data_IF_474168602914
#
_entry.id   IF_474168602914
#
_cell.length_a   1.000
_cell.length_b   1.000
_cell.length_c   1.000
_cell.angle_alpha   90.00
_cell.angle_beta   90.00
_cell.angle_gamma   90.00
#
_symmetry.space_group_name_H-M   'P 1'
#
loop_
_entity.id
_entity.type
_entity.pdbx_description
1 polymer ?
#
# COMPACT_ATOMS: atom_id res chain seq x y z
N UNK A 1 -33.98 -74.06 8.43
CA UNK A 1 -34.12 -74.57 6.96
C UNK A 1 -34.85 -73.02 6.24
N UNK A 2 -33.80 -72.46 5.45
CA UNK A 2 -34.41 -71.92 3.88
C UNK A 2 -35.03 -70.67 4.24
N UNK A 3 -34.95 -69.40 3.58
CA UNK A 3 -33.85 -69.12 2.60
C UNK A 3 -33.91 -67.41 3.10
N UNK A 4 -33.15 -66.40 1.95
CA UNK A 4 -32.42 -66.10 0.91
C UNK A 4 -33.39 -65.50 0.15
N UNK A 5 -33.16 -64.01 -0.08
CA UNK A 5 -33.60 -63.31 -0.80
C UNK A 5 -33.63 -61.70 -0.74
N UNK A 6 -32.67 -61.02 -1.19
CA UNK A 6 -32.48 -59.84 -1.44
C UNK A 6 -32.86 -58.96 -2.41
N UNK A 7 -32.26 -57.76 -2.27
CA UNK A 7 -32.55 -56.29 -3.38
C UNK A 7 -33.63 -55.55 -3.11
N UNK A 8 -33.28 -54.32 -3.03
CA UNK A 8 -32.38 -53.19 -4.30
C UNK A 8 -32.73 -51.82 -3.57
N UNK A 9 -31.33 -51.07 -3.52
CA UNK A 9 -31.22 -49.69 -3.12
C UNK A 9 -32.78 -48.84 -4.30
N UNK A 10 -33.27 -47.87 -2.91
CA UNK A 10 -34.09 -46.95 -3.71
C UNK A 10 -32.91 -45.64 -3.23
N UNK A 11 -32.01 -45.10 -4.07
CA UNK A 11 -31.12 -44.31 -4.36
C UNK A 11 -32.58 -43.84 -5.16
N UNK A 12 -33.18 -42.66 -5.24
CA UNK A 12 -34.19 -42.31 -5.97
C UNK A 12 -34.48 -40.79 -5.85
N UNK A 13 -33.51 -40.06 -7.06
CA UNK A 13 -33.96 -38.94 -7.76
C UNK A 13 -33.45 -37.75 -6.81
N UNK A 14 -33.21 -36.97 -5.75
CA UNK A 14 -32.83 -36.17 -5.49
C UNK A 14 -31.39 -35.51 -5.66
N UNK A 15 -30.51 -36.52 -5.70
CA UNK A 15 -28.96 -36.42 -5.59
C UNK A 15 -28.65 -36.06 -7.02
N UNK A 16 -28.94 -36.91 -8.00
CA UNK A 16 -29.06 -36.41 -9.43
C UNK A 16 -29.14 -35.38 -9.97
N UNK A 17 -29.99 -34.67 -9.68
CA UNK A 17 -30.66 -33.22 -9.83
C UNK A 17 -29.22 -32.26 -9.35
N UNK A 18 -28.93 -32.03 -8.54
CA UNK A 18 -28.15 -31.52 -7.54
C UNK A 18 -26.41 -31.81 -8.26
N UNK A 19 -26.20 -32.95 -8.68
CA UNK A 19 -24.73 -33.14 -8.83
C UNK A 19 -24.90 -32.74 -10.36
N UNK A 20 -25.45 -33.02 -11.54
CA UNK A 20 -25.83 -32.10 -12.73
C UNK A 20 -25.60 -30.57 -12.93
N UNK A 21 -26.44 -30.25 -12.05
CA UNK A 21 -26.09 -28.91 -11.60
C UNK A 21 -24.91 -27.80 -11.46
N UNK A 22 -24.29 -28.89 -10.33
CA UNK A 22 -22.69 -28.68 -9.99
C UNK A 22 -21.70 -28.55 -11.55
N UNK A 23 -22.27 -29.91 -12.21
CA UNK A 23 -21.13 -30.23 -13.16
C UNK A 23 -21.67 -29.27 -14.59
N UNK A 24 -22.35 -28.74 -14.74
CA UNK A 24 -22.87 -27.48 -15.45
C UNK A 24 -22.35 -26.28 -15.35
N UNK A 25 -21.96 -25.61 -14.37
CA UNK A 25 -21.38 -24.59 -13.70
C UNK A 25 -20.16 -24.63 -14.78
N UNK A 26 -19.33 -24.84 -14.61
CA UNK A 26 -17.99 -24.72 -15.51
C UNK A 26 -17.90 -24.95 -17.02
N UNK A 27 -19.09 -25.08 -17.70
CA UNK A 27 -19.13 -25.08 -19.36
C UNK A 27 -18.77 -23.63 -19.61
N UNK A 28 -17.16 -23.37 -20.48
CA UNK A 28 -16.67 -22.44 -20.42
C UNK A 28 -17.78 -21.56 -21.79
N UNK A 29 -18.16 -22.32 -22.53
CA UNK A 29 -19.51 -21.93 -23.75
C UNK A 29 -20.10 -21.43 -22.96
N UNK A 30 -21.03 -21.89 -22.00
CA UNK A 30 -22.24 -21.27 -21.27
C UNK A 30 -21.32 -19.64 -20.69
N UNK A 31 -20.34 -19.26 -20.47
CA UNK A 31 -19.78 -18.39 -19.53
C UNK A 31 -19.25 -17.66 -20.74
N UNK A 32 -19.07 -17.67 -21.91
CA UNK A 32 -18.90 -16.88 -23.05
C UNK A 32 -19.99 -16.41 -23.47
N UNK A 33 -21.14 -16.74 -23.28
CA UNK A 33 -22.56 -16.61 -23.82
C UNK A 33 -23.12 -15.24 -23.15
N UNK A 34 -22.59 -15.63 -21.55
CA UNK A 34 -23.04 -14.51 -20.29
C UNK A 34 -21.90 -13.12 -20.59
N UNK A 35 -20.76 -13.46 -20.86
CA UNK A 35 -19.73 -12.24 -21.23
C UNK A 35 -20.43 -11.39 -22.43
N UNK A 36 -20.98 -11.87 -23.13
CA UNK A 36 -21.63 -11.44 -24.25
C UNK A 36 -22.67 -10.08 -23.76
N UNK A 37 -23.13 -10.67 -22.60
CA UNK A 37 -24.06 -9.49 -22.26
C UNK A 37 -23.43 -8.20 -21.27
N UNK A 38 -22.51 -8.49 -21.62
CA UNK A 38 -21.42 -7.00 -20.91
C UNK A 38 -20.95 -6.48 -22.35
N UNK A 39 -21.02 -6.35 -23.31
CA UNK A 39 -20.38 -6.14 -24.41
C UNK A 39 -20.84 -4.62 -24.71
N UNK A 40 -22.51 -4.33 -24.75
CA UNK A 40 -23.04 -3.27 -24.91
C UNK A 40 -22.72 -1.84 -23.52
N UNK A 41 -22.23 -2.96 -22.75
CA UNK A 41 -21.58 -2.08 -21.49
C UNK A 41 -19.74 -1.82 -21.08
N UNK A 42 -19.23 -2.15 -22.13
CA UNK A 42 -17.83 -2.14 -22.07
C UNK A 42 -17.22 -1.06 -21.60
N UNK A 43 -17.70 0.78 -22.02
CA UNK A 43 -17.52 1.81 -22.04
C UNK A 43 -17.32 1.55 -20.44
N UNK A 44 -18.79 1.06 -19.71
CA UNK A 44 -18.46 1.54 -18.30
C UNK A 44 -17.72 0.64 -17.17
N UNK A 45 -17.01 -0.69 -18.01
CA UNK A 45 -16.72 -1.42 -17.73
C UNK A 45 -15.12 -1.33 -17.45
N UNK A 46 -14.58 -0.82 -18.71
CA UNK A 46 -13.08 0.19 -19.35
C UNK A 46 -12.90 1.29 -18.16
N UNK A 47 -14.01 2.34 -17.90
CA UNK A 47 -14.01 3.07 -16.95
C UNK A 47 -14.15 2.68 -15.05
N UNK A 48 -15.06 1.70 -14.94
CA UNK A 48 -14.57 0.83 -13.74
C UNK A 48 -12.72 0.29 -13.71
N UNK A 49 -12.25 -0.19 -14.37
CA UNK A 49 -11.11 -0.84 -14.51
C UNK A 49 -10.05 1.17 -14.44
N UNK A 50 -10.24 1.75 -14.95
CA UNK A 50 -9.49 3.23 -14.68
C UNK A 50 -9.65 3.60 -13.13
N UNK A 51 -10.74 3.76 -12.71
CA UNK A 51 -10.78 3.90 -11.26
C UNK A 51 -10.33 3.00 -10.15
N UNK A 52 -10.28 1.20 -10.91
CA UNK A 52 -9.87 1.01 -9.96
C UNK A 52 -8.16 0.64 -10.34
N UNK A 53 -7.37 1.07 -11.03
CA UNK A 53 -6.42 1.64 -11.33
C UNK A 53 -5.69 2.71 -10.60
N UNK A 54 -6.77 3.60 -10.52
CA UNK A 54 -6.54 4.83 -9.36
C UNK A 54 -6.59 4.28 -8.37
N UNK A 55 -7.10 3.92 -7.63
CA UNK A 55 -7.03 2.78 -6.28
C UNK A 55 -5.51 2.67 -5.79
N UNK A 56 -5.67 1.64 -6.74
CA UNK A 56 -4.84 0.86 -6.73
C UNK A 56 -3.18 1.50 -6.41
N UNK A 57 -2.37 2.85 -7.42
CA UNK A 57 -1.58 3.64 -7.52
C UNK A 57 -1.74 4.68 -6.16
N UNK A 58 -3.21 5.17 -5.62
CA UNK A 58 -3.15 5.66 -4.24
C UNK A 58 -2.97 4.75 -3.21
N UNK A 59 -3.14 3.44 -3.72
CA UNK A 59 -2.82 2.39 -2.49
C UNK A 59 -1.48 2.17 -2.16
N UNK A 60 -0.49 2.37 -3.22
CA UNK A 60 0.73 2.04 -3.40
C UNK A 60 1.50 3.85 -2.86
N UNK A 61 0.83 5.07 -2.80
CA UNK A 61 1.44 5.72 -2.35
C UNK A 61 1.21 6.04 -0.81
N UNK A 62 0.43 5.71 -0.59
CA UNK A 62 0.22 5.76 1.10
C UNK A 62 1.14 5.28 1.68
N UNK A 63 2.23 4.35 1.88
CA UNK A 63 2.79 3.87 2.62
C UNK A 63 4.60 4.57 2.39
N UNK A 64 4.53 4.83 0.72
CA UNK A 64 5.29 5.97 0.73
C UNK A 64 5.56 7.48 1.33
N UNK A 65 4.15 7.68 1.39
CA UNK A 65 4.19 8.83 2.17
C UNK A 65 4.18 8.89 3.80
N UNK A 66 3.86 7.86 4.57
CA UNK A 66 3.67 7.95 5.84
C UNK A 66 5.40 6.97 5.93
N UNK A 67 5.65 6.28 5.15
CA UNK A 67 7.47 6.23 5.76
C UNK A 67 8.12 7.66 5.60
N UNK A 68 8.11 8.61 4.66
CA UNK A 68 8.56 9.65 4.74
C UNK A 68 8.52 11.00 5.71
N UNK A 69 7.21 10.25 5.85
CA UNK A 69 6.51 11.26 7.42
C UNK A 69 7.65 10.85 8.50
N UNK A 70 7.34 9.52 8.66
CA UNK A 70 8.04 8.59 9.86
C UNK A 70 9.90 9.24 10.14
N UNK A 71 10.20 8.52 8.98
CA UNK A 71 11.82 8.59 8.72
C UNK A 71 12.44 10.04 8.97
N UNK A 72 11.56 10.93 8.09
CA UNK A 72 12.70 12.38 7.80
C UNK A 72 12.43 12.91 8.87
N UNK A 73 11.13 13.11 9.51
CA UNK A 73 10.38 14.20 10.16
C UNK A 73 9.52 13.77 11.65
N UNK A 74 9.33 12.26 11.89
CA UNK A 74 8.88 12.34 13.48
C UNK A 74 9.80 11.67 14.42
N UNK A 75 10.54 10.51 13.52
CA UNK A 75 11.92 10.03 14.30
C UNK A 75 13.05 10.65 14.32
N UNK A 76 14.26 10.78 15.18
CA UNK A 76 15.09 11.05 15.19
C UNK A 76 16.38 9.91 15.62
N UNK A 77 16.42 8.80 14.34
CA UNK A 77 17.07 7.88 13.77
C UNK A 77 18.22 8.19 13.37
N UNK A 78 18.70 9.38 12.92
CA UNK A 78 19.82 9.90 12.60
C UNK A 78 20.68 9.92 13.60
N UNK A 79 22.22 8.86 13.82
CA UNK A 79 23.07 8.71 13.78
C UNK A 79 24.57 9.84 13.34
N UNK A 80 24.87 10.27 14.11
CA UNK A 80 26.21 11.82 13.59
C UNK A 80 27.31 10.77 13.71
N UNK A 81 28.29 10.92 12.57
CA UNK A 81 29.12 10.84 12.84
C UNK A 81 30.00 11.69 12.05
N UNK A 82 31.42 12.14 13.55
CA UNK A 82 32.14 13.18 13.61
C UNK A 82 33.46 12.94 13.30
N UNK A 83 34.07 13.48 11.84
CA UNK A 83 35.86 13.07 11.73
C UNK A 83 36.15 14.42 11.68
N UNK A 84 37.36 14.75 12.69
CA UNK A 84 37.92 15.77 13.07
C UNK A 84 39.11 15.30 11.86
N UNK A 85 39.86 14.36 11.05
CA UNK A 85 40.42 14.57 9.94
C UNK A 85 40.11 14.21 9.16
N UNK A 86 40.48 15.13 8.14
CA UNK A 86 40.26 14.57 6.28
C UNK A 86 41.01 13.41 5.85
N UNK A 87 41.79 12.52 6.55
CA UNK A 87 42.25 11.26 6.07
C UNK A 87 40.87 9.89 6.43
N UNK A 88 39.96 10.11 7.54
CA UNK A 88 39.18 8.85 8.28
C UNK A 88 37.83 9.25 7.56
N UNK A 89 37.46 10.41 6.68
CA UNK A 89 36.75 11.23 6.42
C UNK A 89 36.22 10.69 5.02
N UNK A 90 37.80 10.88 3.83
CA UNK A 90 38.11 10.41 2.73
C UNK A 90 37.60 8.74 2.52
N UNK A 91 38.57 8.04 3.71
CA UNK A 91 38.52 6.39 3.80
C UNK A 91 36.81 5.60 3.91
N UNK A 92 36.17 6.45 4.89
CA UNK A 92 35.18 6.33 4.81
C UNK A 92 34.19 6.57 3.57
N UNK A 93 34.00 7.88 3.12
CA UNK A 93 33.07 8.17 2.06
C UNK A 93 33.67 7.02 0.91
N UNK A 94 34.98 6.92 0.73
CA UNK A 94 35.30 6.40 -0.53
C UNK A 94 34.71 4.66 -0.87
N UNK A 95 34.88 4.34 0.52
CA UNK A 95 34.46 2.94 0.91
C UNK A 95 32.84 2.86 1.02
N UNK A 96 31.87 3.89 1.13
CA UNK A 96 30.87 3.67 1.54
C UNK A 96 29.97 5.25 0.06
N UNK A 97 30.83 5.28 -0.67
CA UNK A 97 30.19 6.20 -1.53
C UNK A 97 28.94 5.92 -2.52
N UNK A 98 28.07 4.50 -2.66
CA UNK A 98 27.23 4.55 -3.56
C UNK A 98 25.89 4.87 -2.20
N UNK A 99 26.23 4.96 -1.46
CA UNK A 99 25.01 5.42 -0.59
C UNK A 99 24.30 6.47 -0.12
N UNK A 100 25.99 7.97 -0.70
CA UNK A 100 25.04 9.12 -0.91
C UNK A 100 24.82 9.98 0.13
N UNK A 101 25.67 9.60 1.18
CA UNK A 101 25.07 9.99 2.89
C UNK A 101 24.98 11.59 2.61
N UNK A 102 24.11 12.45 3.48
CA UNK A 102 24.33 13.89 4.04
C UNK A 102 24.71 14.06 4.32
N UNK A 103 26.01 15.02 3.74
CA UNK A 103 27.68 15.57 4.47
C UNK A 103 27.54 16.90 4.72
N UNK A 104 28.08 17.26 5.31
CA UNK A 104 28.07 18.90 6.17
C UNK A 104 29.61 18.82 6.48
N UNK A 105 30.18 20.18 6.60
CA UNK A 105 31.28 20.52 6.92
C UNK A 105 31.23 21.73 7.70
N UNK A 106 32.21 21.89 8.66
CA UNK A 106 31.88 22.86 9.92
C UNK A 106 32.98 22.86 10.56
N UNK A 107 33.91 23.85 10.46
CA UNK A 107 35.00 24.51 10.85
C UNK A 107 36.46 23.42 10.28
N UNK A 108 37.11 22.45 10.88
CA UNK A 108 38.02 21.76 10.72
C UNK A 108 37.26 20.38 10.23
N UNK A 109 35.82 20.34 11.03
CA UNK A 109 35.36 19.13 11.61
C UNK A 109 33.95 18.67 10.16
N UNK A 110 34.30 16.92 9.61
CA UNK A 110 33.23 16.78 8.42
C UNK A 110 31.85 16.18 8.99
N UNK A 111 31.15 16.12 8.98
CA UNK A 111 29.86 15.54 9.94
C UNK A 111 29.27 14.66 8.51
N UNK A 112 29.06 13.35 9.08
CA UNK A 112 28.06 12.56 8.06
C UNK A 112 27.04 12.41 8.65
N UNK A 113 25.77 11.94 8.10
CA UNK A 113 24.19 11.69 8.87
C UNK A 113 23.98 10.24 8.41
N UNK A 114 24.07 9.35 9.22
CA UNK A 114 24.23 8.04 9.08
C UNK A 114 22.28 8.08 9.38
N UNK A 115 21.79 7.64 8.60
CA UNK A 115 20.01 6.94 9.06
C UNK A 115 20.05 5.84 8.96
N UNK A 116 18.66 5.03 10.01
CA UNK A 116 18.55 3.62 9.79
C UNK A 116 19.16 3.04 9.01
N UNK A 117 18.61 3.43 7.89
CA UNK A 117 18.09 2.58 6.63
C UNK A 117 19.51 2.16 6.06
N UNK A 118 20.84 3.20 6.23
CA UNK A 118 21.76 3.53 5.68
C UNK A 118 23.26 2.57 6.54
N UNK A 119 22.53 2.95 7.98
CA UNK A 119 23.16 1.86 8.89
C UNK A 119 23.47 0.88 8.83
N UNK A 120 22.26 0.07 8.17
CA UNK A 120 22.15 -1.54 7.62
C UNK A 120 22.97 -2.29 6.57
N UNK A 121 23.04 -1.13 5.82
CA UNK A 121 24.20 -1.56 4.76
C UNK A 121 25.86 -0.94 4.79
N UNK A 122 26.20 -0.51 6.35
CA UNK A 122 27.65 -0.37 6.73
C UNK A 122 27.75 -1.51 7.04
N UNK A 123 29.39 -2.20 6.57
CA UNK A 123 29.64 -3.23 7.43
C UNK A 123 29.50 -3.25 9.06
N UNK A 124 29.22 -4.20 9.70
CA UNK A 124 29.26 -4.05 11.45
C UNK A 124 30.77 -3.32 11.89
N UNK A 125 31.89 -4.49 11.52
CA UNK A 125 33.19 -4.16 12.23
C UNK A 125 33.43 -2.57 11.70
N UNK A 126 32.91 -1.80 10.45
CA UNK A 126 33.26 -0.65 10.49
C UNK A 126 32.32 0.63 11.49
N UNK A 127 31.26 -0.06 11.59
CA UNK A 127 30.39 0.52 12.56
C UNK A 127 31.13 0.73 13.95
N UNK A 128 31.86 -0.30 14.93
CA UNK A 128 32.14 -0.80 15.88
C UNK A 128 33.80 -0.06 15.77
N UNK A 129 34.19 -0.05 14.66
CA UNK A 129 35.52 0.93 14.64
C UNK A 129 35.38 2.24 14.91
N UNK A 130 34.19 2.74 14.11
CA UNK A 130 34.07 4.48 14.07
C UNK A 130 33.38 4.25 15.62
N UNK A 131 32.58 3.98 16.14
CA UNK A 131 32.47 4.07 17.36
C UNK A 131 33.19 3.46 18.80
N UNK A 132 34.35 3.03 18.21
CA UNK A 132 35.11 2.92 19.33
C UNK A 132 36.24 3.92 18.88
N UNK A 133 36.55 4.45 17.93
CA UNK A 133 37.41 5.69 17.29
C UNK A 133 36.60 6.96 18.33
N UNK A 134 35.01 6.93 18.67
CA UNK A 134 34.27 7.74 19.02
C UNK A 134 34.08 9.07 17.92
N UNK A 135 34.21 8.15 16.66
CA UNK A 135 33.57 9.54 15.76
C UNK A 135 32.09 9.22 15.52
N UNK A 136 31.87 7.84 15.63
CA UNK A 136 30.02 7.73 15.47
C UNK A 136 29.40 7.82 16.46
N UNK A 137 29.21 8.79 17.11
CA UNK A 137 28.15 9.04 17.85
C UNK A 137 27.16 8.15 18.89
N UNK A 138 27.14 8.24 20.07
CA UNK A 138 26.00 6.76 20.45
C UNK A 138 24.57 7.63 20.78
N UNK A 139 24.51 8.75 20.67
CA UNK A 139 22.81 9.65 20.27
C UNK A 139 23.03 9.88 19.35
N UNK A 140 21.47 10.08 18.80
CA UNK A 140 20.62 10.88 17.40
C UNK A 140 20.97 12.04 17.70
N UNK A 141 20.51 12.85 16.69
CA UNK A 141 20.45 14.05 16.76
C UNK A 141 18.97 14.30 15.66
N UNK A 142 18.55 15.38 15.93
CA UNK A 142 17.49 16.15 14.89
C UNK A 142 18.40 17.40 14.46
N UNK A 143 17.97 17.42 13.23
CA UNK A 143 18.48 18.34 12.03
C UNK A 143 17.56 19.45 12.16
N UNK A 144 18.13 21.00 12.50
CA UNK A 144 17.09 22.24 12.23
C UNK A 144 18.12 22.62 11.63
N UNK A 145 16.76 23.82 11.33
CA UNK A 145 17.63 25.06 10.10
C UNK A 145 18.40 26.28 11.03
N UNK A 146 19.63 26.95 10.69
CA UNK A 146 20.27 27.54 11.28
C UNK A 146 19.35 28.86 11.25
N UNK A 147 18.50 29.39 12.01
CA UNK A 147 17.77 30.61 12.04
C UNK A 147 17.98 31.11 13.40
N UNK A 148 17.81 32.48 13.47
CA UNK A 148 18.14 33.20 14.73
C UNK A 148 17.17 33.00 15.73
N UNK A 149 15.87 32.98 15.53
CA UNK A 149 14.66 32.45 16.57
C UNK A 149 15.00 31.04 17.14
N UNK A 150 15.56 29.77 16.23
CA UNK A 150 15.92 28.61 17.05
C UNK A 150 16.91 28.77 17.59
N UNK A 151 18.33 29.67 17.18
CA UNK A 151 19.33 29.65 18.02
C UNK A 151 19.35 30.55 19.24
N UNK A 152 18.60 31.50 19.06
CA UNK A 152 18.17 32.11 20.67
C UNK A 152 17.07 31.11 21.98
N UNK A 153 15.87 30.49 20.98
CA UNK A 153 15.89 29.29 21.94
C UNK A 153 16.65 28.65 22.52
N UNK A 154 17.81 27.61 21.62
CA UNK A 154 18.66 26.97 22.04
C UNK A 154 19.73 27.03 23.00
N UNK A 155 19.85 28.88 22.93
CA UNK A 155 20.98 29.56 23.88
C UNK A 155 20.32 29.93 24.91
N UNK A 156 19.00 29.95 25.59
CA UNK A 156 18.69 29.60 26.44
C UNK A 156 18.02 28.67 27.24
N UNK A 157 18.28 27.58 26.07
CA UNK A 157 18.56 26.03 27.55
C UNK A 157 19.51 25.37 27.50
N UNK A 158 20.48 25.52 26.28
CA UNK A 158 21.53 24.67 25.50
C UNK A 158 22.98 25.26 25.36
N UNK A 159 24.01 25.37 25.78
CA UNK A 159 25.34 25.51 25.45
C UNK A 159 25.77 25.17 24.52
N UNK A 160 25.63 26.54 23.48
CA UNK A 160 26.61 26.12 21.86
C UNK A 160 28.08 25.47 22.20
N UNK A 161 27.93 24.38 21.32
CA UNK A 161 29.34 23.35 21.40
C UNK A 161 29.85 23.26 20.17
N UNK A 162 31.03 24.71 19.99
CA UNK A 162 31.88 24.21 18.91
C UNK A 162 32.87 23.07 18.54
N UNK A 163 32.78 22.54 19.52
CA UNK A 163 33.53 21.22 19.37
C UNK A 163 32.83 19.64 19.87
N UNK A 164 32.52 18.81 19.07
CA UNK A 164 31.87 17.89 19.26
C UNK A 164 32.76 16.55 19.44
N UNK A 165 34.07 16.74 20.02
CA UNK A 165 35.26 15.33 20.28
C UNK A 165 34.69 14.74 21.26
N UNK A 166 33.76 14.87 22.07
CA UNK A 166 33.18 14.23 23.03
C UNK A 166 32.41 12.66 22.55
N UNK A 167 32.89 11.76 22.95
CA UNK A 167 32.24 10.49 22.59
C UNK A 167 30.41 10.71 22.94
N UNK A 168 30.21 11.65 23.62
CA UNK A 168 28.81 11.58 24.52
C UNK A 168 28.52 12.95 24.03
N UNK A 169 26.91 13.59 22.82
CA UNK A 169 27.10 14.74 22.50
C UNK A 169 26.39 15.70 23.62
N UNK A 170 26.72 16.62 24.22
CA UNK A 170 26.22 17.76 25.16
C UNK A 170 25.99 18.88 24.16
N UNK A 171 25.11 19.98 24.39
CA UNK A 171 24.55 20.81 23.63
C UNK A 171 24.05 20.94 22.24
N UNK A 172 24.27 21.97 21.33
CA UNK A 172 23.80 22.07 20.33
C UNK A 172 25.03 22.29 19.73
N UNK A 173 24.85 21.87 18.12
CA UNK A 173 26.27 22.14 17.32
C UNK A 173 26.11 23.06 15.90
N UNK A 174 26.76 23.42 14.99
CA UNK A 174 26.50 23.77 13.70
C UNK A 174 27.35 22.92 13.23
N UNK A 175 26.59 22.56 12.24
CA UNK A 175 26.98 21.19 11.27
C UNK A 175 27.32 21.75 9.58
N UNK A 176 26.76 22.96 9.56
CA UNK A 176 27.23 23.55 8.01
C UNK A 176 26.47 24.92 8.35
N UNK A 177 26.19 25.52 7.44
CA UNK A 177 26.26 26.86 7.00
C UNK A 177 24.32 27.66 7.03
N UNK A 178 24.02 26.67 7.35
CA UNK A 178 22.68 26.51 7.56
C UNK A 178 21.38 25.03 8.56
N UNK A 179 22.38 24.75 9.01
CA UNK A 179 22.05 23.37 9.48
C UNK A 179 22.53 23.09 10.95
N UNK A 180 21.93 23.22 12.20
CA UNK A 180 21.78 22.76 13.16
C UNK A 180 21.94 21.24 14.24
N UNK A 181 22.73 20.42 14.43
CA UNK A 181 22.33 19.08 15.01
C UNK A 181 22.60 19.30 16.78
N UNK A 182 20.85 18.45 17.09
CA UNK A 182 20.76 18.65 18.35
C UNK A 182 21.13 17.13 18.80
N UNK A 183 21.03 16.97 19.75
CA UNK A 183 20.97 15.71 20.48
C UNK A 183 19.22 15.20 20.98
N UNK A 184 19.35 14.63 21.03
CA UNK A 184 17.46 14.10 21.07
C UNK A 184 17.38 14.28 22.45
N UNK A 185 18.49 13.62 23.45
CA UNK A 185 18.24 14.09 24.98
C UNK A 185 18.30 15.55 25.31
N UNK A 186 19.21 16.08 24.32
CA UNK A 186 19.31 17.74 25.01
C UNK A 186 17.86 18.50 24.38
N UNK A 187 17.51 18.25 23.01
CA UNK A 187 16.50 18.99 22.49
C UNK A 187 14.90 18.00 23.58
N UNK A 188 14.92 17.33 24.31
CA UNK A 188 14.15 17.08 25.09
C UNK A 188 13.65 17.60 26.40
N UNK A 189 15.09 18.42 26.96
CA UNK A 189 15.33 19.26 27.84
C UNK A 189 14.48 20.38 28.16
N UNK A 190 14.53 20.84 26.60
CA UNK A 190 13.37 22.23 26.46
C UNK A 190 11.87 21.76 27.19
N UNK A 191 11.44 23.07 27.40
CA UNK A 191 9.87 22.98 27.66
C UNK A 191 8.94 22.27 26.08
N UNK A 192 7.91 21.83 26.04
CA UNK A 192 7.31 21.89 24.92
C UNK A 192 6.60 22.58 24.14
N UNK A 193 6.60 23.69 24.46
CA UNK A 193 5.82 24.83 23.49
C UNK A 193 7.53 25.32 22.79
N UNK A 194 8.33 25.56 23.16
CA UNK A 194 9.95 26.10 22.54
C UNK A 194 10.47 25.08 21.81
N UNK A 195 10.20 23.61 22.33
CA UNK A 195 10.41 22.20 21.61
C UNK A 195 9.79 22.56 19.73
N UNK A 196 8.47 22.48 20.01
CA UNK A 196 7.55 23.08 18.88
C UNK A 196 8.03 24.32 18.19
N UNK A 197 8.16 25.55 18.28
CA UNK A 197 8.75 26.59 17.95
C UNK A 197 9.86 26.10 17.30
N UNK A 198 10.89 25.77 17.78
CA UNK A 198 12.49 25.12 17.02
C UNK A 198 12.32 24.49 16.00
N UNK A 199 11.30 23.44 15.98
CA UNK A 199 10.61 22.39 15.16
C UNK A 199 9.70 22.93 14.60
N UNK A 200 9.38 24.08 14.11
CA UNK A 200 8.16 24.68 13.10
C UNK A 200 8.28 24.56 11.57
N UNK A 201 9.25 24.35 11.14
CA UNK A 201 9.61 24.24 9.64
C UNK A 201 9.30 22.64 9.86
N UNK A 202 9.65 21.85 10.80
CA UNK A 202 9.14 19.94 10.49
C UNK A 202 7.95 19.74 10.77
N UNK A 203 7.33 20.70 11.67
CA UNK A 203 5.81 20.33 11.79
C UNK A 203 4.90 21.16 11.04
N UNK A 204 5.28 21.91 9.65
CA UNK A 204 4.78 22.55 8.86
C UNK A 204 5.04 21.49 7.44
N UNK A 205 6.48 20.75 7.31
CA UNK A 205 6.25 20.31 6.24
C UNK A 205 5.27 18.29 6.81
N UNK A 206 5.17 18.45 8.03
CA UNK A 206 4.37 17.28 8.56
C UNK A 206 2.80 17.96 8.28
N UNK A 207 2.58 18.66 8.24
CA UNK A 207 0.98 18.89 8.36
C UNK A 207 1.02 18.87 6.53
N UNK A 208 1.21 19.32 5.86
CA UNK A 208 1.34 19.30 4.34
C UNK A 208 1.62 17.56 4.09
N UNK A 209 2.36 16.92 4.53
CA UNK A 209 2.90 15.86 4.23
C UNK A 209 1.18 15.29 4.78
N UNK A 210 0.86 15.41 5.85
CA UNK A 210 -0.57 14.78 6.58
C UNK A 210 -2.01 15.56 5.47
N UNK A 211 -1.93 17.04 4.78
CA UNK A 211 -3.04 17.19 4.01
C UNK A 211 -2.85 16.40 2.48
N UNK A 212 -1.57 16.17 1.91
CA UNK A 212 -1.94 15.07 0.66
C UNK A 212 -1.87 14.11 1.17
N UNK A 213 -1.79 13.07 2.35
CA UNK A 213 -2.18 12.10 3.32
C UNK A 213 -3.99 12.05 2.81
N UNK A 214 -4.39 12.94 3.56
CA UNK A 214 -5.97 12.79 3.70
C UNK A 214 -6.73 13.51 2.18
N UNK A 215 -6.01 14.23 1.54
CA UNK A 215 -6.32 14.25 0.44
C UNK A 215 -6.46 12.65 -1.00
N UNK A 216 -5.49 12.14 -0.63
CA UNK A 216 -5.32 11.33 -1.33
C UNK A 216 -5.98 9.84 -0.68
N UNK A 217 -6.51 9.88 0.25
CA UNK A 217 -7.20 9.36 0.92
C UNK A 217 -8.64 9.44 1.08
N UNK A 218 -9.43 10.60 0.46
CA UNK A 218 -10.20 11.44 0.42
C UNK A 218 -10.62 10.86 -1.24
N UNK A 219 -9.88 11.19 -2.10
CA UNK A 219 -9.67 10.93 -3.62
C UNK A 219 -10.13 9.02 -4.03
N UNK A 220 -9.00 8.62 -3.00
CA UNK A 220 -9.14 6.94 -2.98
C UNK A 220 -10.57 6.67 -2.96
N UNK A 221 -11.17 7.31 -1.65
CA UNK A 221 -12.86 7.17 -0.92
C UNK A 221 -13.96 7.40 -2.46
N UNK A 222 -13.64 8.35 -3.10
CA UNK A 222 -14.45 8.59 -4.05
C UNK A 222 -14.17 7.58 -5.20
N UNK A 223 -13.26 7.68 -5.06
CA UNK A 223 -12.59 6.66 -6.72
C UNK A 223 -13.49 5.42 -6.59
N UNK A 224 -13.15 4.66 -5.21
CA UNK A 224 -14.00 3.66 -4.83
C UNK A 224 -15.34 3.68 -4.53
N UNK A 225 -16.07 4.60 -4.22
CA UNK A 225 -17.74 4.83 -4.85
C UNK A 225 -18.36 5.07 -5.95
N UNK A 226 -17.63 5.72 -6.75
CA UNK A 226 -17.79 5.63 -8.01
C UNK A 226 -17.68 4.65 -9.09
N UNK A 227 -16.24 3.79 -8.27
CA UNK A 227 -16.10 2.14 -9.26
C UNK A 227 -17.54 1.15 -9.06
N UNK A 228 -17.74 1.56 -7.45
CA UNK A 228 -18.74 0.71 -6.89
C UNK A 228 -19.95 0.81 -8.05
N UNK A 229 -20.57 2.05 -8.21
CA UNK A 229 -21.49 2.53 -7.87
C UNK A 229 -21.32 2.09 -9.78
N UNK A 230 -20.52 2.27 -10.74
CA UNK A 230 -20.35 1.96 -11.73
C UNK A 230 -20.02 0.42 -12.33
N UNK A 231 -19.67 -0.15 -11.47
CA UNK A 231 -19.33 -1.53 -11.50
C UNK A 231 -20.81 -2.47 -11.18
N UNK A 232 -21.88 -1.80 -9.65
CA UNK A 232 -23.70 -2.27 -10.09
C UNK A 232 -24.12 -1.77 -11.39
N UNK A 233 -23.85 -0.40 -11.71
CA UNK A 233 -24.44 0.02 -12.88
C UNK A 233 -24.49 -0.57 -13.90
N UNK A 234 -23.09 -1.40 -14.74
CA UNK A 234 -23.46 -1.88 -15.41
C UNK A 234 -23.65 -3.52 -15.59
N UNK A 235 -22.97 -4.42 -14.34
CA UNK A 235 -23.44 -5.36 -14.17
C UNK A 235 -24.89 -5.73 -13.86
N UNK A 236 -26.04 -4.94 -13.19
CA UNK A 236 -27.16 -5.28 -13.01
C UNK A 236 -28.05 -4.95 -14.35
N UNK A 237 -27.40 -4.03 -15.50
CA UNK A 237 -28.17 -3.92 -16.18
C UNK A 237 -28.14 -4.65 -17.65
N UNK A 238 -26.71 -5.49 -17.09
CA UNK A 238 -26.57 -6.77 -18.37
C UNK A 238 -27.22 -7.74 -17.77
N UNK A 239 -27.50 -7.88 -16.16
CA UNK A 239 -28.68 -9.16 -16.04
C UNK A 239 -29.40 -8.63 -16.30
N UNK A 240 -30.41 -7.39 -16.41
CA UNK A 240 -31.88 -7.55 -16.61
C UNK A 240 -32.18 -7.17 -18.46
N UNK A 241 -31.09 -7.67 -19.36
CA UNK A 241 -30.89 -7.87 -20.59
C UNK A 241 -31.05 -9.19 -20.44
N UNK A 242 -30.10 -10.00 -19.61
CA UNK A 242 -29.74 -11.36 -19.70
C UNK A 242 -31.82 -12.40 -19.75
N UNK A 243 -31.98 -11.55 -17.98
CA UNK A 243 -33.57 -11.56 -18.10
C UNK A 243 -34.57 -11.33 -19.22
N UNK A 244 -34.41 -10.31 -19.93
CA UNK A 244 -35.51 -10.27 -20.88
C UNK A 244 -35.42 -11.16 -21.90
N UNK A 245 -34.12 -11.80 -22.43
CA UNK A 245 -33.69 -12.27 -23.50
C UNK A 245 -34.59 -13.62 -23.41
N UNK A 246 -34.00 -14.38 -22.02
CA UNK A 246 -34.55 -16.10 -21.56
C UNK A 246 -35.94 -15.73 -21.49
N UNK A 247 -36.74 -14.58 -20.80
CA UNK A 247 -38.39 -14.21 -20.61
C UNK A 247 -38.52 -14.67 -22.18
N UNK A 248 -38.54 -13.73 -22.84
CA UNK A 248 -38.64 -13.27 -24.56
C UNK A 248 -38.62 -14.89 -25.30
N UNK A 249 -37.42 -15.77 -24.91
CA UNK A 249 -37.79 -17.29 -25.38
C UNK A 249 -38.46 -18.28 -25.23
N UNK A 250 -38.69 -18.04 -23.78
CA UNK A 250 -39.66 -18.69 -22.87
C UNK A 250 -40.66 -18.71 -23.77
N UNK A 251 -41.34 -17.34 -23.80
CA UNK A 251 -42.41 -17.32 -24.46
C UNK A 251 -42.96 -16.86 -25.59
N UNK A 252 -41.53 -17.30 -26.44
CA UNK A 252 -41.53 -17.71 -28.11
C UNK A 252 -41.92 -19.70 -28.10
N UNK A 253 -41.64 -20.40 -27.43
CA UNK A 253 -41.61 -21.92 -27.11
C UNK A 253 -43.18 -22.45 -27.51
N UNK A 254 -43.28 -22.96 -28.61
CA UNK A 254 -44.76 -24.00 -28.89
C UNK A 254 -45.39 -24.68 -27.52
N UNK A 255 -46.68 -24.69 -27.65
CA UNK A 255 -47.10 -25.26 -26.63
C UNK A 255 -46.84 -26.70 -26.28
N UNK A 256 -46.05 -27.56 -26.83
CA UNK A 256 -45.70 -28.76 -26.64
C UNK A 256 -44.61 -28.70 -25.94
N UNK A 257 -43.73 -27.38 -25.93
CA UNK A 257 -42.78 -27.57 -24.51
C UNK A 257 -43.53 -27.52 -23.43
N UNK A 258 -44.34 -26.63 -23.06
CA UNK A 258 -45.06 -26.77 -22.07
C UNK A 258 -45.83 -27.57 -21.31
N UNK A 259 -46.42 -28.83 -22.67
CA UNK A 259 -46.62 -29.74 -22.00
C UNK A 259 -45.90 -30.92 -21.60
N UNK A 260 -44.36 -30.83 -21.57
CA UNK A 260 -43.76 -31.86 -21.31
C UNK A 260 -42.42 -30.93 -20.02
N UNK A 261 -42.85 -29.75 -19.53
CA UNK A 261 -41.89 -28.73 -19.13
C UNK A 261 -42.96 -28.44 -17.95
N UNK A 262 -43.08 -28.51 -16.57
CA UNK A 262 -44.05 -27.77 -15.63
C UNK A 262 -44.26 -26.60 -15.93
N UNK A 263 -45.11 -25.87 -15.78
CA UNK A 263 -45.23 -24.19 -15.36
C UNK A 263 -44.48 -24.05 -14.49
N UNK A 264 -44.76 -24.55 -13.01
CA UNK A 264 -44.16 -24.27 -11.99
C UNK A 264 -42.48 -24.77 -11.94
N UNK A 265 -41.98 -25.43 -12.85
CA UNK A 265 -40.59 -25.94 -12.78
C UNK A 265 -39.16 -24.93 -13.47
N UNK A 266 -40.63 -24.08 -14.68
CA UNK A 266 -40.10 -22.96 -15.59
C UNK A 266 -39.84 -22.09 -14.61
N UNK A 267 -40.84 -21.43 -14.02
CA UNK A 267 -40.97 -20.26 -13.08
C UNK A 267 -39.49 -20.33 -12.31
N UNK A 268 -39.59 -21.48 -11.18
CA UNK A 268 -38.25 -21.66 -10.88
C UNK A 268 -37.36 -21.36 -11.20
N UNK A 269 -36.65 -21.86 -12.23
CA UNK A 269 -35.52 -21.98 -13.12
C UNK A 269 -35.57 -20.71 -13.82
N UNK A 270 -36.06 -19.80 -14.14
CA UNK A 270 -36.41 -18.06 -14.58
C UNK A 270 -36.11 -17.11 -13.69
N UNK A 271 -36.41 -17.82 -12.38
CA UNK A 271 -36.42 -16.84 -10.68
C UNK A 271 -35.10 -17.25 -9.96
N UNK A 272 -34.81 -18.29 -10.21
CA UNK A 272 -33.68 -19.02 -9.30
C UNK A 272 -32.54 -19.55 -9.98
N UNK A 273 -32.31 -19.88 -10.75
CA UNK A 273 -31.52 -20.28 -11.68
C UNK A 273 -30.73 -18.70 -12.38
N UNK A 274 -31.71 -17.92 -12.62
CA UNK A 274 -31.38 -16.46 -13.23
C UNK A 274 -30.71 -15.78 -12.22
N UNK A 275 -30.91 -16.10 -11.02
CA UNK A 275 -30.83 -15.69 -9.87
C UNK A 275 -29.42 -16.10 -9.18
N UNK A 276 -28.87 -17.02 -9.04
CA UNK A 276 -27.73 -17.61 -9.10
C UNK A 276 -26.74 -17.32 -10.20
N UNK A 277 -27.01 -17.33 -11.34
CA UNK A 277 -26.40 -16.29 -12.50
C UNK A 277 -26.18 -15.26 -12.13
N UNK A 278 -26.99 -14.28 -11.26
CA UNK A 278 -26.67 -12.83 -11.45
C UNK A 278 -25.61 -12.91 -10.38
N UNK A 279 -26.05 -13.62 -9.22
CA UNK A 279 -24.70 -13.71 -8.73
C UNK A 279 -23.38 -14.10 -8.61
N UNK A 280 -23.13 -14.96 -9.38
CA UNK A 280 -22.20 -15.63 -10.50
C UNK A 280 -21.51 -14.69 -11.09
N UNK A 281 -22.37 -13.42 -11.96
CA UNK A 281 -21.79 -12.67 -13.05
C UNK A 281 -21.07 -11.68 -12.02
N UNK A 282 -22.09 -10.99 -11.43
CA UNK A 282 -21.89 -9.79 -10.85
C UNK A 282 -20.71 -9.82 -9.68
N UNK A 283 -20.96 -10.95 -8.24
CA UNK A 283 -20.30 -10.92 -7.57
C UNK A 283 -19.10 -11.82 -7.68
N UNK A 284 -19.15 -12.82 -8.91
CA UNK A 284 -18.35 -13.94 -9.08
C UNK A 284 -17.01 -13.24 -10.23
N UNK A 285 -17.42 -13.48 -11.24
CA UNK A 285 -16.63 -13.82 -12.35
C UNK A 285 -16.37 -12.01 -12.49
N UNK A 286 -16.68 -10.79 -12.49
CA UNK A 286 -16.76 -9.51 -12.64
C UNK A 286 -15.28 -9.06 -11.25
N UNK A 287 -15.55 -9.95 -10.30
CA UNK A 287 -14.84 -9.40 -9.01
C UNK A 287 -13.81 -10.50 -9.05
N UNK A 288 -13.60 -11.39 -9.86
CA UNK A 288 -12.00 -12.20 -10.15
C UNK A 288 -11.21 -11.43 -10.94
N UNK A 289 -11.94 -11.49 -12.18
CA UNK A 289 -11.28 -10.06 -13.49
C UNK A 289 -10.73 -8.87 -12.59
N UNK A 290 -11.26 -8.43 -11.99
CA UNK A 290 -10.83 -7.17 -10.85
C UNK A 290 -9.57 -7.27 -10.04
N UNK A 291 -9.92 -8.57 -9.62
CA UNK A 291 -8.67 -9.11 -8.37
C UNK A 291 -7.42 -9.61 -9.49
N UNK A 292 -7.97 -9.92 -10.30
CA UNK A 292 -6.73 -10.39 -11.01
C UNK A 292 -5.53 -9.14 -11.59
N UNK A 293 -6.62 -8.54 -11.96
CA UNK A 293 -5.65 -7.77 -12.55
C UNK A 293 -5.52 -6.23 -11.49
N UNK A 294 -6.11 -6.28 -10.63
CA UNK A 294 -5.67 -5.37 -9.05
C UNK A 294 -4.01 -6.25 -8.92
N UNK A 295 -4.01 -8.13 -8.49
CA UNK A 295 -2.84 -8.01 -8.37
C UNK A 295 -1.82 -7.95 -9.30
N UNK A 296 -2.14 -7.94 -10.91
CA UNK A 296 -1.17 -7.48 -11.88
C UNK A 296 -0.62 -5.84 -12.00
N UNK A 297 -1.30 -5.13 -11.53
CA UNK A 297 -1.46 -3.67 -10.95
C UNK A 297 -0.46 -3.42 -10.14
N UNK A 298 -0.75 -3.82 -8.67
CA UNK A 298 0.07 -3.89 -8.06
C UNK A 298 1.46 -4.49 -7.57
N UNK A 299 1.12 -5.56 -8.67
CA UNK A 299 2.99 -6.49 -8.72
C UNK A 299 3.80 -5.19 -10.06
N UNK A 300 2.92 -4.75 -10.80
CA UNK A 300 3.69 -4.24 -11.63
C UNK A 300 4.59 -2.90 -10.84
N UNK A 301 3.50 -2.25 -10.27
CA UNK A 301 3.60 -1.20 -9.12
C UNK A 301 5.13 -1.21 -8.75
N UNK A 302 4.69 -2.38 -7.91
CA UNK A 302 6.00 -2.97 -6.45
C UNK A 302 7.34 -3.14 -7.49
N UNK A 303 7.41 -3.77 -8.30
CA UNK A 303 8.32 -4.08 -9.40
C UNK A 303 8.99 -2.50 -9.65
N UNK A 304 8.22 -1.56 -10.27
CA UNK A 304 8.77 -0.36 -10.92
C UNK A 304 9.35 0.34 -9.53
N UNK A 305 8.84 0.18 -8.27
CA UNK A 305 9.36 0.83 -7.12
C UNK A 305 10.69 0.48 -6.57
N UNK A 306 10.31 -0.87 -6.55
CA UNK A 306 12.27 -1.32 -6.32
C UNK A 306 12.25 -3.50 -6.83
N UNK A 307 12.21 -3.09 -7.87
CA UNK A 307 12.72 -4.79 -7.70
C UNK A 307 13.39 -5.92 -7.30
N UNK A 308 14.29 -5.25 -6.50
CA UNK A 308 14.84 -6.18 -5.34
C UNK A 308 13.82 -6.57 -4.54
N UNK A 309 13.31 -5.65 -3.83
CA UNK A 309 12.49 -6.35 -2.86
C UNK A 309 11.19 -6.75 -3.26
N UNK A 310 10.66 -6.54 -4.61
CA UNK A 310 9.23 -7.22 -4.88
C UNK A 310 9.52 -8.38 -5.60
N UNK A 311 10.92 -8.94 -5.46
CA UNK A 311 11.35 -10.51 -6.39
C UNK A 311 11.26 -11.61 -4.41
N UNK A 312 11.68 -10.41 -3.70
CA UNK A 312 12.05 -11.32 -2.30
C UNK A 312 10.84 -11.45 -1.55
N UNK A 313 9.59 -10.89 -1.92
CA UNK A 313 8.52 -10.20 -1.12
C UNK A 313 7.47 -11.54 -2.00
#
# INVERSE_FOLDING_TARGET
MHGGGGGGGSIGRGTYAEDELKTKIYNKRLFGNMLRYLKPYLKWVILSFLFLMLISGAEVIIPLIQRSAIDDHIVSDKSIAVFAGENDYQNFIKRYQKLGFKEYKYGENHFIIINAKDRNKINRTDLEDLQEKGILKAETVFLLSDKDENINILKKYLQENLHPDTPNLSGWYKIGSKTIAVPKKELNKLPKEERLKVRNETVQKLLILALIFLAIITLRFIASYFQTVITAYFSQNAMADLRHDVFAHLQKMPTKFFDTNPVGRLVTRVTNDIAAIDEMLASGVITLIQDVILIITIVILMLALNWRLALVS
#
